data_IF_828501955087
#
_entry.id   IF_828501955087
#
_cell.length_a   1.000
_cell.length_b   1.000
_cell.length_c   1.000
_cell.angle_alpha   90.00
_cell.angle_beta   90.00
_cell.angle_gamma   90.00
#
_symmetry.space_group_name_H-M   'P 1'
#
loop_
_entity.id
_entity.type
_entity.pdbx_description
1 polymer ?
#
# COMPACT_ATOMS: atom_id res chain seq x y z
N UNK A 1 1.30 -26.48 -3.76
CA UNK A 1 1.40 -25.33 -2.94
C UNK A 1 -0.13 -24.59 -2.69
N UNK A 2 -0.39 -24.94 -1.52
CA UNK A 2 -1.59 -23.56 -1.34
C UNK A 2 -0.75 -22.40 -0.72
N UNK A 3 -1.54 -21.32 -0.93
CA UNK A 3 -1.13 -19.66 -0.53
C UNK A 3 -1.62 -20.20 0.91
N UNK A 4 -0.80 -19.56 1.73
CA UNK A 4 -0.71 -20.20 2.74
C UNK A 4 -1.66 -18.44 3.79
N UNK A 5 -2.20 -18.82 4.69
CA UNK A 5 -2.97 -17.41 6.03
C UNK A 5 -1.92 -16.17 6.38
N UNK A 6 -2.45 -15.38 6.19
CA UNK A 6 -1.65 -13.83 6.66
C UNK A 6 -3.08 -13.29 7.74
N UNK A 7 -1.95 -12.45 8.59
CA UNK A 7 -2.53 -12.34 9.81
C UNK A 7 -4.35 -11.77 9.45
N UNK A 8 -3.76 -9.91 8.96
CA UNK A 8 -4.56 -9.30 8.70
C UNK A 8 -5.69 -9.35 7.47
N UNK A 9 -5.53 -10.60 6.10
CA UNK A 9 -6.48 -10.99 5.34
C UNK A 9 -7.52 -12.37 6.20
N UNK A 10 -7.04 -12.66 7.41
CA UNK A 10 -7.41 -13.51 7.95
C UNK A 10 -8.51 -12.89 8.74
N UNK A 11 -8.83 -12.29 9.74
CA UNK A 11 -9.37 -11.10 10.07
C UNK A 11 -10.02 -10.10 9.60
N UNK A 12 -10.00 -9.57 8.24
CA UNK A 12 -10.20 -8.24 7.55
C UNK A 12 -10.29 -8.71 6.39
N UNK A 13 -10.81 -9.72 5.50
CA UNK A 13 -9.92 -9.74 4.39
C UNK A 13 -11.12 -8.81 3.27
N UNK A 14 -11.85 -8.25 3.84
CA UNK A 14 -12.85 -6.88 2.19
C UNK A 14 -11.39 -5.53 2.56
N UNK A 15 -10.10 -5.51 3.86
CA UNK A 15 -9.52 -4.54 3.73
C UNK A 15 -8.28 -4.57 3.87
N UNK A 16 -7.65 -6.15 3.75
CA UNK A 16 -6.27 -6.39 3.63
C UNK A 16 -6.29 -7.40 2.38
N UNK A 17 -5.89 -7.71 1.46
CA UNK A 17 -5.35 -8.68 0.75
C UNK A 17 -4.28 -9.43 1.33
N UNK A 18 -3.92 -10.30 0.23
CA UNK A 18 -2.92 -11.21 0.36
C UNK A 18 -1.78 -10.52 -0.52
N UNK A 19 -1.88 -9.92 -1.79
CA UNK A 19 -0.45 -9.39 -2.36
C UNK A 19 -0.39 -7.92 -1.62
N UNK A 20 -1.55 -7.26 -1.32
CA UNK A 20 -0.98 -6.13 -0.64
C UNK A 20 -0.14 -4.85 -1.28
N UNK A 21 0.14 -5.17 -2.95
CA UNK A 21 1.12 -3.88 -3.23
C UNK A 21 0.55 -2.60 -2.63
N UNK A 22 1.06 -1.31 -3.17
CA UNK A 22 1.00 -0.43 -2.80
C UNK A 22 0.66 0.21 -4.05
N UNK A 23 -0.70 0.51 -4.29
CA UNK A 23 -1.48 1.01 -5.37
C UNK A 23 -2.34 2.09 -4.94
N UNK A 24 -1.74 3.60 -5.20
CA UNK A 24 -2.82 4.31 -4.87
C UNK A 24 -4.11 4.71 -5.71
N UNK A 25 -4.40 4.11 -6.57
CA UNK A 25 -5.54 4.45 -7.70
C UNK A 25 -6.60 2.81 -6.46
N UNK A 26 -6.08 2.48 -5.78
CA UNK A 26 -7.31 1.45 -5.41
C UNK A 26 -7.32 1.95 -3.62
N UNK A 27 -8.20 2.51 -3.05
CA UNK A 27 -8.43 2.50 -2.27
C UNK A 27 -9.06 2.02 -1.16
N UNK A 28 -8.63 2.18 0.31
CA UNK A 28 -9.48 1.18 1.30
C UNK A 28 -10.72 1.67 1.90
N UNK A 29 -11.06 0.43 2.19
CA UNK A 29 -12.65 1.01 2.31
C UNK A 29 -12.67 2.12 3.28
N UNK A 30 -11.95 2.17 4.31
CA UNK A 30 -12.07 3.67 5.20
C UNK A 30 -11.48 5.03 4.48
N UNK A 31 -10.42 4.78 3.85
CA UNK A 31 -10.02 6.26 3.31
C UNK A 31 -8.95 5.68 1.88
N UNK A 32 -8.33 6.95 1.72
CA UNK A 32 -8.11 7.23 0.26
C UNK A 32 -6.39 6.56 0.41
N UNK A 33 -5.83 6.28 -0.22
CA UNK A 33 -4.46 5.57 -0.68
C UNK A 33 -3.61 6.30 -1.20
N UNK A 34 -4.51 7.89 -1.82
CA UNK A 34 -3.52 8.67 -3.42
C UNK A 34 -2.32 9.43 -2.71
N UNK A 35 -2.57 9.89 -1.03
CA UNK A 35 -1.79 10.31 -0.14
C UNK A 35 -1.53 9.93 0.89
N UNK A 36 0.30 9.83 1.22
CA UNK A 36 0.84 9.47 2.49
C UNK A 36 1.46 11.18 3.41
N UNK A 37 1.27 10.34 4.63
CA UNK A 37 1.64 11.40 5.71
C UNK A 37 2.80 11.00 5.84
N UNK A 38 4.30 11.65 5.08
CA UNK A 38 5.45 11.75 5.84
C UNK A 38 6.52 12.26 6.79
N UNK A 39 6.59 10.87 7.83
CA UNK A 39 7.35 11.22 8.62
C UNK A 39 8.57 11.51 8.71
N UNK A 40 8.80 13.07 9.40
CA UNK A 40 10.32 13.23 8.89
C UNK A 40 10.62 14.31 10.17
N UNK A 41 11.96 14.50 10.80
CA UNK A 41 12.64 14.89 11.53
C UNK A 41 12.14 16.78 11.21
N UNK A 42 11.66 16.55 9.74
CA UNK A 42 11.62 18.46 9.33
C UNK A 42 10.68 18.81 10.30
N UNK A 43 10.75 20.45 9.95
CA UNK A 43 9.43 21.41 10.78
C UNK A 43 8.42 21.29 10.81
N UNK A 44 7.94 20.26 9.49
CA UNK A 44 6.40 19.76 9.15
C UNK A 44 5.97 18.64 9.64
N UNK A 45 5.35 18.09 10.53
CA UNK A 45 4.96 16.51 11.09
C UNK A 45 3.54 16.57 10.03
N UNK A 46 3.19 17.47 9.14
CA UNK A 46 2.41 16.72 8.05
C UNK A 46 2.10 17.12 6.85
N UNK A 47 3.84 17.16 6.59
CA UNK A 47 3.46 17.01 5.49
C UNK A 47 3.14 15.87 4.50
N UNK A 48 2.53 15.79 3.44
CA UNK A 48 1.59 15.05 2.63
C UNK A 48 2.20 14.81 1.28
N UNK A 49 2.65 13.10 1.06
CA UNK A 49 3.15 13.23 -0.56
C UNK A 49 1.93 12.47 -1.06
N UNK A 50 1.79 12.67 -2.40
CA UNK A 50 1.25 11.38 -3.05
C UNK A 50 2.19 10.19 -3.23
N UNK A 51 1.15 8.84 -2.58
CA UNK A 51 1.66 7.53 -3.13
C UNK A 51 2.00 7.16 -4.27
N UNK A 52 3.46 6.70 -4.72
CA UNK A 52 3.50 5.93 -5.69
C UNK A 52 3.97 4.90 -5.95
N UNK A 53 3.24 4.42 -7.24
CA UNK A 53 2.84 2.76 -7.49
C UNK A 53 3.80 1.39 -6.96
N UNK A 54 3.77 0.82 -6.35
CA UNK A 54 4.72 -0.21 -5.88
C UNK A 54 5.30 0.30 -4.92
N UNK A 55 4.88 1.63 -4.34
CA UNK A 55 5.93 2.41 -2.91
C UNK A 55 7.21 3.28 -3.88
N UNK A 56 6.89 3.46 -5.23
CA UNK A 56 8.32 3.73 -6.49
C UNK A 56 9.03 2.85 -6.90
N UNK A 57 9.05 1.34 -6.82
CA UNK A 57 9.53 0.54 -7.17
C UNK A 57 9.27 -0.12 -8.32
N UNK A 58 8.08 0.60 -8.82
CA UNK A 58 7.24 0.09 -10.32
C UNK A 58 8.58 -0.76 -11.26
N UNK A 59 9.41 -0.10 -11.82
CA UNK A 59 10.48 -0.19 -12.46
C UNK A 59 11.19 -1.44 -12.15
N UNK A 60 10.92 -1.81 -11.31
CA UNK A 60 11.61 -2.73 -10.52
C UNK A 60 10.90 -3.94 -10.05
N UNK A 61 9.68 -4.13 -9.92
CA UNK A 61 8.82 -5.21 -9.58
C UNK A 61 7.15 -5.57 -10.50
N UNK A 62 6.76 -4.72 -11.05
CA UNK A 62 5.65 -4.43 -11.66
C UNK A 62 5.95 -6.23 -12.83
N UNK A 63 6.70 -6.33 -13.69
CA UNK A 63 6.93 -7.74 -14.49
C UNK A 63 6.70 -8.86 -13.68
N UNK A 64 6.77 -8.83 -12.02
CA UNK A 64 6.27 -9.90 -11.41
C UNK A 64 4.82 -9.95 -11.34
N UNK A 65 3.99 -9.05 -11.95
CA UNK A 65 2.38 -8.96 -12.01
C UNK A 65 1.69 -8.80 -13.00
N UNK A 66 2.85 -8.42 -13.82
CA UNK A 66 1.96 -8.88 -15.62
C UNK A 66 1.14 -10.11 -15.75
#
# INVERSE_FOLDING_TARGET
SEQPATFWNTLVPHEYGFISNVEPHVPHPRWSQARERFISTALNPTELRDTLPYNGYAEYVAHLYE
#
